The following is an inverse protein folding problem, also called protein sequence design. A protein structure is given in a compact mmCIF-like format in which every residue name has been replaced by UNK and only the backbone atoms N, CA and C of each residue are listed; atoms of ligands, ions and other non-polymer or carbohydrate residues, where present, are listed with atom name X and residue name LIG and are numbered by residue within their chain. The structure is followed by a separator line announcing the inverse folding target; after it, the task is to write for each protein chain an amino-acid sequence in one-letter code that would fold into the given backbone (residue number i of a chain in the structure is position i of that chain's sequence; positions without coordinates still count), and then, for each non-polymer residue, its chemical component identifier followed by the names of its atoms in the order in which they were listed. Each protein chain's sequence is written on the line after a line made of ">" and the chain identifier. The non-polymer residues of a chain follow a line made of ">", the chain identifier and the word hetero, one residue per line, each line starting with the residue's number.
data_IF_877309562381
#
_entry.id   IF_877309562381
#
_cell.length_a   1.000
_cell.length_b   1.000
_cell.length_c   1.000
_cell.angle_alpha   90.00
_cell.angle_beta   90.00
_cell.angle_gamma   90.00
#
_symmetry.space_group_name_H-M   'P 1'
#
loop_
_entity.id
_entity.type
_entity.pdbx_description
1 polymer ?
#
# COMPACT_ATOMS: atom_id res chain seq x y z
N UNK A 1 -8.56 43.26 28.14
CA UNK A 1 -7.90 42.35 26.76
C UNK A 1 -7.74 40.92 27.51
N UNK A 2 -8.70 39.93 27.53
CA UNK A 2 -8.54 38.86 28.26
C UNK A 2 -8.71 37.54 26.73
N UNK A 3 -7.54 37.08 26.46
CA UNK A 3 -7.40 35.96 25.70
C UNK A 3 -7.81 35.08 26.33
N UNK A 4 -8.85 34.22 25.81
CA UNK A 4 -9.05 32.95 26.20
C UNK A 4 -8.46 31.63 25.36
N UNK A 5 -7.57 31.17 25.70
CA UNK A 5 -6.95 29.93 25.32
C UNK A 5 -8.32 28.83 24.90
N UNK A 6 -7.58 28.85 23.20
CA UNK A 6 -8.46 27.50 23.10
C UNK A 6 -7.78 26.57 23.17
N UNK A 7 -8.42 25.43 24.11
CA UNK A 7 -7.71 24.10 24.75
C UNK A 7 -8.11 23.23 23.46
N UNK A 8 -7.30 22.87 22.46
CA UNK A 8 -7.36 21.88 21.37
C UNK A 8 -7.69 20.15 22.34
N UNK A 9 -9.13 20.35 21.85
CA UNK A 9 -9.55 18.62 22.32
C UNK A 9 -8.92 17.99 21.36
N UNK A 10 -7.96 17.02 22.27
CA UNK A 10 -7.23 15.41 21.44
C UNK A 10 -8.50 14.70 20.99
N UNK A 11 -9.41 14.71 19.72
CA UNK A 11 -10.21 13.61 19.51
C UNK A 11 -9.22 12.23 19.51
N UNK A 12 -10.00 11.50 20.72
CA UNK A 12 -9.18 10.39 19.85
C UNK A 12 -9.56 9.74 18.48
N UNK A 13 -8.86 9.39 17.96
CA UNK A 13 -8.65 8.76 16.83
C UNK A 13 -8.90 7.39 17.52
N UNK A 14 -9.85 6.58 17.70
CA UNK A 14 -9.52 5.43 17.90
C UNK A 14 -9.10 4.47 16.43
N UNK A 15 -7.85 3.62 17.21
CA UNK A 15 -7.36 2.96 15.71
C UNK A 15 -8.13 1.28 15.85
N UNK A 16 -7.84 1.05 14.20
CA UNK A 16 -8.42 0.38 13.60
C UNK A 16 -8.68 -0.98 14.56
N UNK A 17 -9.39 -1.91 14.64
CA UNK A 17 -9.00 -3.15 15.39
C UNK A 17 -9.87 -4.33 14.61
N UNK A 18 -9.08 -5.32 14.86
CA UNK A 18 -9.64 -6.85 14.10
C UNK A 18 -10.68 -7.43 15.32
N UNK A 19 -11.63 -7.96 14.50
CA UNK A 19 -12.96 -8.80 15.47
C UNK A 19 -12.75 -10.37 14.65
N UNK A 20 -12.28 -11.55 14.89
CA UNK A 20 -12.03 -12.65 14.27
C UNK A 20 -12.42 -13.69 15.27
N UNK A 21 -12.96 -14.99 14.87
CA UNK A 21 -12.91 -15.92 16.08
C UNK A 21 -11.82 -16.73 15.69
N UNK A 22 -11.18 -17.05 16.59
CA UNK A 22 -9.95 -17.64 16.76
C UNK A 22 -9.76 -18.96 16.02
N UNK A 23 -8.72 -19.14 15.38
CA UNK A 23 -8.49 -20.53 14.78
C UNK A 23 -7.11 -20.79 15.74
N UNK A 24 -6.91 -21.96 16.14
CA UNK A 24 -5.74 -22.25 16.61
C UNK A 24 -4.27 -22.14 16.31
N UNK A 25 -3.41 -21.32 17.08
CA UNK A 25 -1.98 -21.07 16.82
C UNK A 25 -1.55 -22.55 16.68
N UNK A 26 -0.20 -22.28 16.14
CA UNK A 26 0.48 -23.77 16.20
C UNK A 26 2.03 -22.74 16.32
N UNK A 27 3.33 -23.48 17.22
CA UNK A 27 4.38 -22.63 17.31
C UNK A 27 5.20 -22.39 15.93
N UNK A 28 5.79 -21.37 16.03
CA UNK A 28 6.42 -20.87 14.75
C UNK A 28 8.25 -20.57 14.80
N UNK A 29 8.89 -22.08 14.61
CA UNK A 29 10.19 -22.26 14.17
C UNK A 29 11.06 -21.87 13.02
N UNK A 30 11.30 -20.77 13.00
CA UNK A 30 12.08 -20.43 12.00
C UNK A 30 13.37 -20.64 11.49
N UNK A 31 13.43 -21.10 10.58
CA UNK A 31 14.57 -21.33 9.76
C UNK A 31 14.29 -21.64 7.94
N UNK A 32 14.73 -20.94 7.82
CA UNK A 32 14.14 -20.87 5.79
C UNK A 32 13.08 -20.66 5.26
N UNK A 33 12.10 -19.65 4.23
CA UNK A 33 12.21 -19.33 2.80
C UNK A 33 11.43 -18.29 2.76
N UNK A 34 11.75 -17.53 1.94
CA UNK A 34 11.57 -15.90 1.06
C UNK A 34 12.65 -15.22 2.00
N UNK A 35 13.13 -13.96 1.08
CA UNK A 35 14.12 -13.93 1.88
C UNK A 35 13.97 -12.37 2.88
N UNK A 36 14.01 -12.21 4.01
CA UNK A 36 13.56 -11.43 4.92
C UNK A 36 14.69 -10.02 4.70
N UNK A 37 14.48 -8.91 4.40
CA UNK A 37 14.92 -7.46 4.45
C UNK A 37 14.40 -7.20 6.04
N UNK A 38 15.28 -6.03 6.36
CA UNK A 38 14.95 -5.26 7.63
C UNK A 38 14.22 -4.33 6.43
N UNK A 39 12.82 -4.11 7.21
CA UNK A 39 11.88 -2.59 6.83
C UNK A 39 12.28 -1.07 8.03
N UNK A 40 12.00 -0.28 7.09
CA UNK A 40 12.10 0.79 8.46
C UNK A 40 11.34 2.09 7.43
N UNK A 41 10.77 2.55 8.74
CA UNK A 41 8.93 3.28 8.74
C UNK A 41 9.58 4.17 7.81
N UNK A 42 9.01 5.34 6.73
CA UNK A 42 9.17 6.37 6.66
C UNK A 42 8.37 7.45 7.54
N UNK A 43 8.05 8.93 6.92
CA UNK A 43 7.71 9.90 7.80
C UNK A 43 5.85 9.90 7.56
N UNK A 44 5.63 9.11 7.23
CA UNK A 44 4.45 8.34 6.67
C UNK A 44 4.01 7.26 7.57
N UNK A 45 4.93 6.39 8.26
CA UNK A 45 4.73 5.45 8.88
C UNK A 45 4.20 3.88 7.75
N UNK A 46 4.94 4.11 6.54
CA UNK A 46 5.11 2.76 5.17
C UNK A 46 6.58 1.97 5.43
N UNK A 47 6.11 1.29 4.85
CA UNK A 47 7.42 0.44 5.04
C UNK A 47 8.57 0.72 3.62
N UNK A 48 9.84 0.77 3.92
CA UNK A 48 10.72 0.85 3.06
C UNK A 48 11.62 -0.24 3.21
N UNK A 49 12.40 -0.25 2.17
CA UNK A 49 13.16 -1.75 2.17
C UNK A 49 14.46 -0.85 1.95
N UNK A 50 15.88 -1.69 2.16
CA UNK A 50 17.36 -1.46 1.14
C UNK A 50 17.43 -1.95 0.02
N UNK A 51 17.74 -1.11 -1.30
CA UNK A 51 17.22 -1.69 -2.52
C UNK A 51 18.92 -1.36 -2.74
N UNK A 52 19.50 -1.95 -3.67
CA UNK A 52 20.82 -1.86 -4.79
C UNK A 52 20.40 -1.08 -6.37
N UNK A 53 21.30 -0.12 -6.88
CA UNK A 53 20.90 0.11 -8.03
C UNK A 53 21.77 0.57 -8.97
N UNK A 54 22.22 -1.08 -9.78
CA UNK A 54 23.54 -1.12 -10.51
C UNK A 54 24.55 -1.69 -9.64
N UNK A 55 24.01 -2.27 -8.52
CA UNK A 55 25.23 -2.71 -7.60
C UNK A 55 25.64 -1.65 -6.77
N UNK A 56 25.60 -0.47 -6.43
CA UNK A 56 25.04 0.68 -5.72
C UNK A 56 24.05 0.92 -4.32
N UNK A 57 24.46 1.02 -3.32
CA UNK A 57 23.66 1.22 -2.55
C UNK A 57 23.57 0.82 -0.94
N UNK A 58 22.38 0.35 0.27
CA UNK A 58 21.34 0.16 -0.37
C UNK A 58 20.29 1.96 -0.04
N UNK A 59 19.66 1.71 -1.32
CA UNK A 59 18.72 3.15 -1.14
C UNK A 59 17.66 2.76 -0.84
N UNK A 60 16.71 3.63 -0.03
CA UNK A 60 15.39 3.62 0.32
C UNK A 60 14.38 3.25 -0.32
N UNK A 61 13.58 1.99 -1.00
CA UNK A 61 12.53 1.82 -1.65
C UNK A 61 10.92 1.51 -1.06
N UNK A 62 10.02 2.24 -0.91
CA UNK A 62 8.35 1.95 -0.59
C UNK A 62 8.80 0.88 -1.57
N UNK A 63 7.58 -0.25 -0.55
CA UNK A 63 6.98 -1.19 -1.10
C UNK A 63 5.75 -0.68 -1.75
N UNK A 64 5.35 -0.55 -2.57
CA UNK A 64 3.75 -0.21 -3.56
C UNK A 64 3.05 -0.98 -4.43
N UNK A 65 2.26 -1.95 -3.69
CA UNK A 65 1.66 -3.00 -4.25
C UNK A 65 0.21 -1.72 -5.23
N UNK A 66 0.17 -0.99 -4.69
CA UNK A 66 -1.11 0.30 -5.53
C UNK A 66 -0.62 0.76 -6.46
N UNK A 67 0.92 0.65 -6.93
CA UNK A 67 1.85 1.15 -7.78
C UNK A 67 1.71 -0.15 -8.96
N UNK A 68 1.50 0.51 -10.24
CA UNK A 68 2.05 -0.56 -11.47
C UNK A 68 3.64 -0.96 -11.69
N UNK A 69 4.11 0.52 -11.42
CA UNK A 69 5.60 0.56 -12.45
C UNK A 69 6.16 1.08 -10.73
N UNK A 70 7.55 0.62 -11.09
CA UNK A 70 8.80 1.24 -10.00
C UNK A 70 9.03 2.64 -10.85
N UNK A 71 9.26 3.42 -9.49
CA UNK A 71 9.85 4.56 -9.42
C UNK A 71 10.65 5.14 -8.77
N UNK A 72 11.84 6.24 -9.68
CA UNK A 72 12.83 6.18 -8.80
C UNK A 72 12.21 7.84 -8.47
N UNK A 73 13.26 8.48 -7.69
CA UNK A 73 13.34 9.61 -7.51
C UNK A 73 14.27 10.47 -8.44
N UNK A 74 13.90 11.91 -8.92
CA UNK A 74 14.87 12.28 -9.30
C UNK A 74 16.67 12.76 -9.28
N UNK A 75 16.14 12.91 -7.55
CA UNK A 75 17.53 12.98 -6.99
C UNK A 75 18.64 11.99 -7.05
N UNK A 76 17.81 10.93 -6.68
CA UNK A 76 18.78 9.29 -7.46
C UNK A 76 19.45 9.33 -8.60
N UNK A 77 18.59 9.43 -9.29
CA UNK A 77 18.74 9.48 -10.70
C UNK A 77 20.08 10.08 -11.03
N UNK A 78 20.01 11.60 -10.54
CA UNK A 78 20.63 12.56 -10.72
C UNK A 78 22.19 12.12 -10.15
N UNK A 79 22.41 11.57 -9.25
CA UNK A 79 23.74 11.00 -8.12
C UNK A 79 24.14 9.90 -9.25
N UNK A 80 23.39 8.92 -9.59
CA UNK A 80 23.53 7.88 -10.12
C UNK A 80 24.38 7.89 -11.78
N UNK A 81 24.05 9.86 -11.91
CA UNK A 81 24.25 9.60 -13.65
C UNK A 81 23.48 9.20 -14.62
N UNK A 82 22.33 8.95 -14.54
CA UNK A 82 21.35 8.35 -14.86
C UNK A 82 20.84 9.12 -16.52
N UNK A 83 20.77 8.61 -17.48
CA UNK A 83 20.31 9.65 -18.77
C UNK A 83 18.68 9.74 -18.71
N UNK A 84 18.15 10.48 -18.57
CA UNK A 84 16.39 11.02 -18.56
C UNK A 84 16.04 10.29 -20.45
N UNK A 85 15.09 9.69 -19.99
CA UNK A 85 14.58 9.42 -21.60
C UNK A 85 13.23 10.50 -21.61
N UNK A 86 12.05 9.61 -22.66
CA UNK A 86 10.83 10.60 -22.94
C UNK A 86 9.86 10.34 -21.98
N UNK A 87 9.19 11.35 -21.54
CA UNK A 87 8.36 12.09 -20.67
C UNK A 87 7.14 10.83 -20.63
N UNK A 88 6.60 10.15 -19.81
CA UNK A 88 5.46 9.27 -20.07
C UNK A 88 4.99 10.39 -18.79
N UNK A 89 2.76 9.40 -19.41
CA UNK A 89 1.63 9.80 -18.39
C UNK A 89 2.35 9.29 -17.13
N UNK A 90 2.11 9.53 -15.61
CA UNK A 90 1.79 9.25 -14.38
C UNK A 90 0.48 9.12 -13.30
N UNK A 91 -0.16 8.07 -13.78
CA UNK A 91 -1.62 8.15 -12.62
C UNK A 91 -1.58 7.55 -11.43
N UNK A 92 -1.36 9.36 -10.56
CA UNK A 92 -1.64 9.24 -9.04
C UNK A 92 -3.21 9.16 -8.39
N UNK A 93 -3.01 8.73 -6.89
CA UNK A 93 -4.39 9.36 -6.26
C UNK A 93 -4.79 10.87 -6.73
N UNK A 94 -4.05 11.59 -6.69
CA UNK A 94 -4.54 13.39 -6.80
C UNK A 94 -4.51 13.56 -8.23
N UNK A 95 -3.82 12.92 -9.03
CA UNK A 95 -4.01 13.79 -10.71
C UNK A 95 -3.23 12.47 -11.36
N UNK A 96 -3.19 12.87 -12.33
CA UNK A 96 -2.43 13.05 -13.79
C UNK A 96 -1.30 13.56 -13.95
N UNK A 97 -0.13 13.03 -13.95
CA UNK A 97 0.77 14.30 -14.32
C UNK A 97 2.14 13.58 -15.52
N UNK A 98 2.73 14.38 -16.14
CA UNK A 98 3.87 13.74 -17.03
C UNK A 98 5.01 13.60 -16.57
N UNK A 99 5.86 12.69 -16.07
CA UNK A 99 7.10 12.92 -15.82
C UNK A 99 8.15 12.21 -16.56
N UNK A 100 9.26 12.80 -16.59
CA UNK A 100 10.50 11.96 -17.22
C UNK A 100 10.72 10.70 -17.00
N UNK A 101 11.79 10.00 -17.77
CA UNK A 101 11.87 8.54 -17.50
C UNK A 101 13.31 8.59 -17.53
N UNK A 102 13.84 7.34 -16.93
CA UNK A 102 15.15 7.25 -16.65
C UNK A 102 14.98 5.18 -17.06
N UNK A 103 16.39 5.04 -17.91
CA UNK A 103 16.70 3.33 -17.88
C UNK A 103 17.53 2.81 -16.95
N UNK A 104 17.04 1.81 -16.30
CA UNK A 104 17.82 1.12 -15.21
C UNK A 104 18.20 -0.04 -15.35
N UNK A 105 19.14 -0.39 -16.04
CA UNK A 105 20.08 -1.80 -15.88
C UNK A 105 19.51 -2.45 -15.05
N UNK A 106 19.56 -2.27 -13.85
CA UNK A 106 19.67 -3.69 -12.79
C UNK A 106 18.94 -2.89 -11.58
N UNK A 107 18.52 -3.65 -10.82
CA UNK A 107 18.00 -3.34 -9.24
C UNK A 107 17.79 -4.80 -8.65
N UNK A 108 18.90 -4.60 -7.80
CA UNK A 108 18.56 -5.71 -7.06
C UNK A 108 17.88 -5.31 -5.53
N UNK A 109 16.84 -6.48 -5.16
CA UNK A 109 15.78 -6.32 -3.67
C UNK A 109 16.63 -8.25 -3.05
N UNK A 110 17.58 -7.94 -2.63
CA UNK A 110 17.79 -8.98 -1.74
C UNK A 110 18.81 -9.52 -2.29
N UNK A 111 18.74 -10.87 -2.81
CA UNK A 111 19.10 -11.65 -3.30
C UNK A 111 18.65 -12.17 -5.53
N UNK A 112 17.50 -10.93 -5.65
CA UNK A 112 16.90 -10.99 -6.64
C UNK A 112 17.40 -9.74 -7.73
N UNK A 113 17.49 -9.69 -8.43
CA UNK A 113 17.48 -8.62 -9.60
C UNK A 113 16.65 -8.83 -10.77
N UNK A 114 15.95 -7.39 -10.76
CA UNK A 114 15.54 -7.33 -11.79
C UNK A 114 16.27 -6.50 -12.72
N UNK A 115 15.71 -6.48 -14.43
CA UNK A 115 16.69 -5.96 -15.23
C UNK A 115 15.47 -4.96 -16.30
N UNK A 116 16.25 -4.56 -16.50
CA UNK A 116 16.11 -3.53 -17.99
C UNK A 116 15.26 -2.80 -17.83
N UNK A 117 14.74 -1.91 -16.35
CA UNK A 117 13.83 -0.82 -16.47
C UNK A 117 13.36 0.04 -16.89
N UNK A 118 12.00 1.09 -17.13
CA UNK A 118 12.49 1.94 -17.57
C UNK A 118 11.59 2.84 -16.54
N UNK A 119 12.00 3.66 -15.80
CA UNK A 119 11.03 4.08 -14.69
C UNK A 119 10.74 5.21 -14.87
N UNK A 120 9.48 6.09 -14.76
CA UNK A 120 9.21 7.37 -14.16
C UNK A 120 10.16 8.03 -12.96
N UNK A 121 10.94 9.55 -13.33
CA UNK A 121 10.93 10.45 -12.27
C UNK A 121 10.30 10.96 -11.63
N UNK A 122 10.11 11.16 -10.37
CA UNK A 122 9.47 11.52 -9.57
C UNK A 122 10.12 12.59 -8.32
N UNK A 123 9.53 13.61 -8.10
CA UNK A 123 10.49 14.42 -6.83
C UNK A 123 10.64 13.61 -5.43
N UNK A 124 12.06 13.27 -4.82
CA UNK A 124 11.91 12.46 -3.94
C UNK A 124 11.43 12.81 -2.69
N UNK A 125 11.47 14.32 -2.34
CA UNK A 125 10.51 15.29 -1.12
C UNK A 125 8.86 14.75 -1.05
N UNK A 126 8.31 14.40 -2.52
CA UNK A 126 6.80 13.94 -2.73
C UNK A 126 6.68 12.49 -1.98
N UNK A 127 7.65 11.57 -2.54
CA UNK A 127 7.50 10.28 -2.84
C UNK A 127 7.64 9.64 -0.87
N UNK A 128 8.81 10.49 -0.22
CA UNK A 128 9.32 10.07 1.21
C UNK A 128 10.25 8.78 1.13
N UNK A 129 10.85 8.34 -0.08
CA UNK A 129 11.77 7.55 -0.16
C UNK A 129 12.87 8.17 -1.83
N UNK A 130 13.85 6.99 -1.46
CA UNK A 130 14.70 7.36 -2.89
C UNK A 130 13.78 6.88 -4.18
N UNK A 131 12.84 6.04 -4.30
CA UNK A 131 12.22 4.91 -4.89
C UNK A 131 11.10 4.22 -4.04
N UNK A 132 9.95 3.70 -5.69
CA UNK A 132 9.10 2.76 -5.20
C UNK A 132 9.72 1.52 -6.04
N UNK A 133 8.99 0.73 -5.69
CA UNK A 133 8.70 -0.69 -6.01
C UNK A 133 7.24 -1.34 -5.99
N UNK A 134 6.71 -0.91 -7.35
CA UNK A 134 5.50 -1.65 -8.00
C UNK A 134 5.41 -2.64 -8.22
N UNK A 135 4.52 -3.15 -8.55
CA UNK A 135 4.02 -4.22 -8.91
C UNK A 135 4.68 -5.18 -10.70
N UNK A 136 4.83 -4.58 -11.65
CA UNK A 136 6.44 -4.60 -12.40
C UNK A 136 7.36 -5.30 -11.94
N UNK A 137 7.55 -5.07 -10.80
CA UNK A 137 8.63 -6.33 -9.87
C UNK A 137 8.25 -6.89 -9.27
N UNK A 138 6.82 -6.94 -8.55
CA UNK A 138 6.36 -7.79 -7.58
C UNK A 138 5.53 -8.65 -8.31
N UNK A 139 4.88 -8.68 -9.61
CA UNK A 139 4.29 -9.64 -9.86
C UNK A 139 4.24 -10.75 -9.77
N UNK A 140 5.23 -11.72 -9.92
CA UNK A 140 5.99 -12.74 -9.74
C UNK A 140 6.46 -13.24 -8.72
N UNK A 141 6.23 -12.62 -7.41
CA UNK A 141 6.54 -12.61 -6.36
C UNK A 141 5.17 -12.38 -5.16
N UNK A 142 5.76 -13.11 -4.13
CA UNK A 142 4.77 -12.85 -2.69
C UNK A 142 5.41 -12.47 -2.10
N UNK A 143 4.94 -10.76 -1.68
CA UNK A 143 5.50 -10.17 -0.52
C UNK A 143 4.76 -10.40 0.75
N UNK A 144 5.68 -10.42 2.04
CA UNK A 144 4.83 -10.47 3.72
C UNK A 144 5.24 -9.42 4.05
N UNK A 145 4.31 -8.19 4.77
CA UNK A 145 4.79 -7.55 5.56
C UNK A 145 4.45 -8.12 7.19
N UNK A 146 5.85 -8.58 7.68
CA UNK A 146 5.24 -8.58 9.31
C UNK A 146 5.28 -7.56 9.86
N UNK A 147 4.60 -6.90 10.69
CA UNK A 147 4.42 -5.97 11.02
C UNK A 147 5.08 -5.47 13.14
N UNK A 148 5.16 -7.08 13.56
CA UNK A 148 5.64 -7.73 14.63
C UNK A 148 6.87 -7.17 14.92
N UNK A 149 7.84 -7.56 13.48
CA UNK A 149 9.52 -7.89 13.31
C UNK A 149 9.58 -6.76 12.48
N UNK A 150 8.99 -5.99 12.06
CA UNK A 150 9.26 -4.42 11.01
C UNK A 150 9.93 -5.02 9.96
N UNK A 151 9.58 -6.08 9.40
CA UNK A 151 10.59 -6.68 8.52
C UNK A 151 9.38 -7.04 6.80
N UNK A 152 9.62 -7.04 5.96
CA UNK A 152 9.19 -7.24 4.84
C UNK A 152 10.07 -8.86 4.16
N UNK A 153 9.58 -9.69 3.76
CA UNK A 153 10.14 -11.40 2.98
C UNK A 153 9.51 -10.98 1.28
N UNK A 154 10.39 -11.35 0.10
CA UNK A 154 10.12 -10.87 -1.09
C UNK A 154 10.64 -12.80 -1.32
N UNK A 155 9.28 -13.11 -1.87
CA UNK A 155 10.00 -14.77 -2.44
C UNK A 155 8.84 -15.76 -3.14
N UNK A 156 9.59 -16.17 -4.16
CA UNK A 156 8.45 -17.72 -4.66
C UNK A 156 7.39 -17.96 -3.31
N UNK A 157 6.12 -17.48 -3.85
CA UNK A 157 5.27 -18.56 -2.84
C UNK A 157 5.34 -20.05 -2.37
N UNK A 158 6.13 -20.35 -2.84
CA UNK A 158 7.00 -22.42 -2.86
C UNK A 158 7.40 -21.99 -1.42
N UNK A 159 8.22 -21.09 -1.77
CA UNK A 159 9.13 -20.56 -0.43
C UNK A 159 8.78 -20.30 0.85
N UNK A 160 7.49 -19.94 1.32
CA UNK A 160 6.82 -19.41 2.33
C UNK A 160 5.97 -20.93 2.61
N UNK A 161 5.29 -21.84 1.77
CA UNK A 161 4.58 -22.40 1.80
C UNK A 161 5.10 -23.74 3.02
N UNK A 162 6.18 -23.84 3.79
CA UNK A 162 6.51 -24.25 5.01
C UNK A 162 6.47 -23.85 6.27
N UNK A 163 6.13 -22.81 6.60
CA UNK A 163 6.14 -22.05 7.97
C UNK A 163 4.90 -21.96 8.06
N UNK A 164 3.81 -22.56 8.22
CA UNK A 164 2.23 -22.34 8.54
C UNK A 164 1.43 -21.75 7.60
N UNK A 165 0.01 -22.19 8.38
CA UNK A 165 -0.83 -21.97 7.81
C UNK A 165 -1.38 -20.23 8.15
N UNK A 166 -1.31 -19.53 7.26
CA UNK A 166 -2.07 -18.18 7.35
C UNK A 166 -3.85 -18.24 8.10
N UNK A 167 -3.94 -17.68 9.22
CA UNK A 167 -5.08 -18.02 9.57
C UNK A 167 -6.51 -17.21 8.49
N UNK A 168 -6.27 -16.70 8.03
CA UNK A 168 -7.25 -16.19 6.56
C UNK A 168 -6.98 -15.99 5.74
N UNK A 169 -7.19 -16.53 4.34
CA UNK A 169 -6.14 -16.48 3.12
C UNK A 169 -7.82 -15.94 2.14
N UNK A 170 -7.65 -14.80 1.65
CA UNK A 170 -9.02 -13.72 0.47
C UNK A 170 -8.73 -14.06 -0.59
N UNK A 171 -9.08 -14.34 -1.72
CA UNK A 171 -9.22 -14.37 -2.80
C UNK A 171 -9.47 -13.05 -3.76
N UNK A 172 -8.28 -12.78 -4.22
CA UNK A 172 -8.25 -11.57 -5.25
C UNK A 172 -8.52 -12.17 -6.75
N UNK A 173 -8.67 -10.56 -7.60
CA UNK A 173 -8.32 -10.82 -8.78
C UNK A 173 -7.76 -9.73 -9.13
N UNK A 174 -6.52 -10.26 -10.12
CA UNK A 174 -5.55 -9.20 -10.61
C UNK A 174 -6.30 -8.44 -11.55
N UNK A 175 -5.58 -7.30 -11.72
CA UNK A 175 -6.15 -6.13 -12.80
C UNK A 175 -5.47 -4.79 -13.06
N UNK A 176 -4.27 -4.62 -14.37
CA UNK A 176 -3.38 -3.93 -14.51
C UNK A 176 -2.28 -3.82 -13.23
N UNK A 177 -1.85 -5.31 -13.25
CA UNK A 177 -0.72 -5.52 -11.69
C UNK A 177 -1.17 -5.90 -10.39
N UNK A 178 -2.57 -4.97 -10.47
CA UNK A 178 -2.83 -4.74 -8.39
C UNK A 178 -4.27 -5.76 -8.46
N UNK A 179 -3.93 -5.87 -7.49
CA UNK A 179 -5.23 -7.30 -6.53
C UNK A 179 -6.17 -6.86 -6.16
N UNK A 180 -7.46 -7.16 -6.41
CA UNK A 180 -8.32 -6.36 -5.90
C UNK A 180 -9.22 -7.60 -5.84
N UNK A 181 -10.10 -7.26 -4.28
CA UNK A 181 -10.56 -8.25 -3.47
C UNK A 181 -12.20 -7.46 -4.13
N UNK A 182 -12.85 -8.30 -4.80
CA UNK A 182 -14.46 -7.79 -4.94
C UNK A 182 -15.60 -8.69 -3.84
N UNK A 183 -15.15 -9.21 -2.88
CA UNK A 183 -15.95 -9.91 -1.67
C UNK A 183 -15.77 -9.26 -0.65
N UNK A 184 -15.97 -8.00 -0.81
CA UNK A 184 -16.05 -7.19 0.84
C UNK A 184 -17.24 -5.94 1.19
N UNK A 185 -17.52 -6.25 2.41
CA UNK A 185 -18.59 -4.96 2.64
C UNK A 185 -18.32 -3.99 3.52
N UNK A 186 -18.28 -2.80 3.50
CA UNK A 186 -17.99 -1.71 4.62
C UNK A 186 -19.74 -1.24 4.76
N UNK A 187 -19.76 -2.02 6.12
CA UNK A 187 -21.32 -1.45 6.76
C UNK A 187 -22.19 -1.86 5.70
N UNK A 188 -22.44 -3.25 5.84
CA UNK A 188 -23.23 -3.52 4.95
C UNK A 188 -23.32 -3.34 3.21
N UNK A 189 -22.38 -2.93 2.81
CA UNK A 189 -22.23 -2.06 1.30
C UNK A 189 -21.21 -3.04 0.47
N UNK A 190 -21.46 -3.75 -0.38
CA UNK A 190 -20.52 -4.44 -1.59
C UNK A 190 -19.43 -3.65 -1.94
N UNK A 191 -18.22 -3.90 -1.46
CA UNK A 191 -17.14 -2.61 -2.09
C UNK A 191 -16.03 -3.43 -2.79
N UNK A 192 -15.06 -3.07 -3.57
CA UNK A 192 -14.23 -3.71 -4.20
C UNK A 192 -12.68 -2.88 -3.35
N UNK A 193 -12.00 -4.21 -2.94
CA UNK A 193 -11.10 -2.93 -2.13
C UNK A 193 -9.59 -3.95 -3.00
N UNK A 194 -8.58 -2.29 -2.92
CA UNK A 194 -7.17 -2.59 -3.39
C UNK A 194 -6.28 -2.57 -2.35
N UNK A 195 -5.26 -3.79 -1.95
CA UNK A 195 -4.37 -3.41 -1.34
C UNK A 195 -3.50 -2.10 -1.59
N UNK A 196 -3.15 -1.67 -1.04
CA UNK A 196 -2.29 -0.25 -1.20
C UNK A 196 -1.51 -0.15 -0.14
N UNK A 197 0.06 -0.43 -0.26
CA UNK A 197 0.71 -0.41 1.15
C UNK A 197 1.79 1.34 0.78
N UNK A 198 1.70 1.61 -0.11
CA UNK A 198 1.97 2.97 -0.76
C UNK A 198 1.27 3.98 0.29
N UNK A 199 -0.18 3.82 0.12
CA UNK A 199 -0.41 4.95 0.87
C UNK A 199 -0.63 4.27 2.54
N UNK A 200 -0.46 5.64 3.44
CA UNK A 200 -0.64 5.23 4.77
C UNK A 200 -2.34 5.22 5.40
N UNK A 201 -2.96 6.10 4.76
CA UNK A 201 -4.42 5.74 4.97
C UNK A 201 -5.08 4.83 4.10
N UNK A 202 -6.13 5.05 4.37
CA UNK A 202 -7.52 4.14 3.40
C UNK A 202 -8.46 5.69 2.40
N UNK A 203 -8.01 5.14 1.58
CA UNK A 203 -8.92 5.93 0.89
C UNK A 203 -10.18 5.39 -0.29
N UNK A 204 -11.19 6.44 -0.01
CA UNK A 204 -12.58 5.60 -0.78
C UNK A 204 -12.77 6.58 -2.04
N UNK A 205 -14.13 5.80 -2.48
CA UNK A 205 -13.72 6.07 -3.82
C UNK A 205 -15.47 7.38 -3.55
N UNK A 206 -16.01 8.57 -4.26
CA UNK A 206 -17.74 8.72 -3.90
C UNK A 206 -18.15 7.91 -4.49
N UNK A 207 -18.32 6.70 -5.16
CA UNK A 207 -19.74 6.07 -5.00
C UNK A 207 -20.11 5.32 -3.82
N UNK A 208 -18.77 5.27 -2.84
CA UNK A 208 -18.93 4.33 -1.53
C UNK A 208 -19.31 5.35 -0.72
N UNK A 209 -18.62 6.79 -0.89
CA UNK A 209 -18.79 7.94 0.21
C UNK A 209 -20.68 8.08 0.14
N UNK A 210 -20.93 7.92 -1.29
CA UNK A 210 -22.77 8.24 -1.47
C UNK A 210 -23.59 7.06 -1.16
N UNK A 211 -23.40 6.04 -1.04
CA UNK A 211 -23.42 4.66 -0.94
C UNK A 211 -23.84 4.43 0.62
N UNK A 212 -22.81 4.92 1.31
CA UNK A 212 -22.67 5.10 3.16
C UNK A 212 -23.28 6.18 3.60
N UNK A 213 -24.37 6.80 2.63
CA UNK A 213 -24.84 8.50 3.31
C UNK A 213 -23.61 9.12 4.02
N UNK A 214 -22.77 8.81 4.84
CA UNK A 214 -22.06 9.23 5.28
C UNK A 214 -21.92 10.62 5.57
N UNK A 215 -22.58 11.38 6.93
CA UNK A 215 -22.29 12.63 7.31
C UNK A 215 -20.53 12.94 7.47
N UNK A 216 -20.06 14.04 6.36
CA UNK A 216 -18.68 14.69 6.55
C UNK A 216 -18.13 15.20 8.02
N UNK A 217 -17.10 13.92 8.47
CA UNK A 217 -16.51 14.04 10.13
C UNK A 217 -15.58 15.39 10.00
N UNK A 218 -15.06 15.74 8.47
CA UNK A 218 -13.95 16.70 8.03
C UNK A 218 -13.74 16.85 7.07
N UNK A 219 -12.60 17.72 6.84
CA UNK A 219 -12.47 17.60 4.78
C UNK A 219 -10.92 18.18 5.50
N UNK A 220 -9.91 17.63 4.36
CA UNK A 220 -8.46 18.11 4.05
C UNK A 220 -7.65 17.91 2.83
N UNK A 221 -6.59 18.06 2.75
CA UNK A 221 -6.16 17.82 1.68
C UNK A 221 -4.86 16.62 1.43
N UNK A 222 -4.94 15.51 0.48
CA UNK A 222 -4.87 14.49 0.67
C UNK A 222 -3.20 14.96 -0.80
N UNK A 223 -2.04 14.48 -0.66
CA UNK A 223 -0.57 14.80 -1.64
C UNK A 223 -0.32 13.64 -1.82
N UNK A 224 -0.29 13.33 -3.24
CA UNK A 224 0.45 12.13 -3.80
C UNK A 224 1.64 12.35 -4.08
N UNK A 225 2.57 11.20 -4.48
CA UNK A 225 3.89 11.07 -4.93
C UNK A 225 4.24 11.87 -5.64
N UNK A 226 3.53 12.06 -6.70
CA UNK A 226 3.71 13.28 -7.78
C UNK A 226 3.41 14.76 -7.20
N UNK A 227 3.19 15.11 -5.53
CA UNK A 227 2.83 16.66 -5.25
C UNK A 227 1.57 17.19 -5.52
N UNK A 228 0.65 16.26 -6.44
CA UNK A 228 -0.44 16.43 -6.27
C UNK A 228 -1.33 16.80 -5.31
N UNK A 229 -2.58 17.59 -5.42
CA UNK A 229 -3.09 17.92 -4.07
C UNK A 229 -4.55 17.32 -4.57
N UNK A 230 -5.34 16.44 -3.74
CA UNK A 230 -6.36 16.35 -3.66
C UNK A 230 -7.65 16.30 -2.37
N UNK A 231 -8.76 17.08 -2.62
CA UNK A 231 -9.69 17.42 -1.71
C UNK A 231 -9.90 16.22 -1.15
N UNK A 232 -10.49 16.44 -0.16
CA UNK A 232 -10.51 14.65 0.54
C UNK A 232 -11.77 15.39 1.71
N UNK A 233 -12.96 14.32 1.85
CA UNK A 233 -13.87 14.48 2.98
C UNK A 233 -13.36 13.07 3.73
N UNK A 234 -13.62 13.22 5.13
CA UNK A 234 -13.07 12.13 6.12
C UNK A 234 -14.56 11.30 6.23
N UNK A 235 -14.75 10.50 6.42
CA UNK A 235 -15.35 9.39 7.11
C UNK A 235 -15.01 8.12 7.78
N UNK A 236 -15.80 7.57 8.96
CA UNK A 236 -15.68 6.67 9.93
C UNK A 236 -16.98 5.15 9.30
N UNK A 237 -15.91 4.33 8.78
CA UNK A 237 -16.86 2.95 8.61
C UNK A 237 -17.23 2.15 9.99
N UNK A 238 -17.93 1.60 10.50
CA UNK A 238 -18.17 1.02 11.64
C UNK A 238 -17.10 -0.57 11.18
N UNK A 239 -17.54 -1.18 10.37
CA UNK A 239 -16.75 -2.53 9.98
C UNK A 239 -16.62 -2.56 8.40
N UNK A 240 -15.35 -2.92 8.11
CA UNK A 240 -15.10 -3.69 7.24
C UNK A 240 -15.13 -5.32 6.84
N UNK A 241 -15.76 -5.77 6.38
CA UNK A 241 -15.49 -7.28 6.11
C UNK A 241 -14.69 -7.96 5.01
N UNK A 242 -14.21 -9.17 5.21
CA UNK A 242 -13.56 -9.42 3.97
C UNK A 242 -13.26 -11.18 4.09
N UNK A 243 -14.32 -11.65 3.48
CA UNK A 243 -14.13 -13.21 3.74
C UNK A 243 -15.11 -13.44 5.25
N UNK A 244 -14.09 -14.30 6.52
CA UNK A 244 -13.99 -14.13 7.67
C UNK A 244 -13.53 -13.18 8.40
N UNK A 245 -13.05 -12.14 8.08
CA UNK A 245 -12.44 -11.23 8.43
C UNK A 245 -13.15 -10.06 8.99
N UNK A 246 -13.10 -9.38 10.03
CA UNK A 246 -13.90 -8.13 9.66
C UNK A 246 -12.78 -7.25 11.09
N UNK A 247 -12.45 -5.71 9.66
CA UNK A 247 -11.77 -4.61 10.64
C UNK A 247 -13.29 -3.79 10.96
N UNK A 248 -12.49 -3.14 12.10
CA UNK A 248 -13.44 -2.01 12.91
C UNK A 248 -12.85 -1.05 13.04
N UNK A 249 -13.63 0.32 13.06
CA UNK A 249 -13.52 1.81 13.09
C UNK A 249 -12.53 2.32 11.35
N UNK A 250 -12.47 1.86 10.81
CA UNK A 250 -11.60 2.35 9.44
C UNK A 250 -12.18 3.62 9.12
N UNK A 251 -11.10 4.08 9.15
CA UNK A 251 -11.06 6.07 8.53
C UNK A 251 -11.01 5.89 7.16
N UNK A 252 -11.68 6.28 6.28
CA UNK A 252 -11.78 6.72 5.25
C UNK A 252 -11.55 7.78 4.47
N UNK A 253 -10.37 8.35 4.24
CA UNK A 253 -10.57 10.02 3.49
C UNK A 253 -11.57 9.38 1.88
N UNK A 254 -12.48 10.07 1.59
CA UNK A 254 -13.35 10.32 0.76
C UNK A 254 -12.58 11.14 -0.49
N UNK A 255 -12.20 10.67 -1.49
CA UNK A 255 -11.71 11.55 -2.67
C UNK A 255 -12.64 11.16 -4.27
N UNK A 256 -11.99 11.76 -5.34
CA UNK A 256 -12.09 12.03 -6.76
C UNK A 256 -11.24 11.50 -7.29
N UNK A 257 -10.48 10.31 -7.30
CA UNK A 257 -8.93 9.63 -7.31
C UNK A 257 -9.43 8.96 -8.90
N UNK A 258 -8.21 9.52 -9.64
CA UNK A 258 -8.19 9.10 -11.39
C UNK A 258 -8.11 7.68 -11.04
N UNK A 259 -7.09 7.18 -10.16
CA UNK A 259 -6.82 5.83 -9.93
C UNK A 259 -7.90 4.41 -9.92
N UNK A 260 -9.13 5.32 -9.65
CA UNK A 260 -9.95 4.73 -9.73
C UNK A 260 -10.80 4.44 -11.17
N UNK A 261 -10.45 5.28 -11.57
CA UNK A 261 -11.11 5.19 -13.23
C UNK A 261 -9.77 4.20 -13.53
N UNK A 262 -8.86 4.16 -13.58
CA UNK A 262 -7.47 3.33 -14.25
C UNK A 262 -8.01 2.02 -14.07
N UNK A 263 -8.66 2.09 -13.02
CA UNK A 263 -9.12 0.13 -12.66
C UNK A 263 -10.40 0.05 -12.94
N UNK A 264 -11.07 0.85 -13.80
CA UNK A 264 -12.79 0.89 -13.82
C UNK A 264 -13.45 0.27 -12.18
N UNK A 265 -13.16 0.97 -11.20
CA UNK A 265 -13.92 1.48 -10.09
C UNK A 265 -14.42 2.47 -10.15
N UNK A 266 -14.31 3.55 -10.99
CA UNK A 266 -15.30 5.08 -10.25
C UNK A 266 -16.66 4.74 -10.05
N UNK A 267 -17.04 4.55 -10.65
CA UNK A 267 -18.87 4.02 -10.67
C UNK A 267 -19.40 2.90 -9.42
N UNK A 268 -18.64 2.11 -8.86
CA UNK A 268 -18.86 1.22 -7.99
C UNK A 268 -17.75 1.46 -6.79
N UNK A 269 -18.67 1.14 -5.35
CA UNK A 269 -18.36 1.66 -4.00
C UNK A 269 -16.82 0.55 -4.50
N UNK A 270 -15.81 1.55 -3.53
CA UNK A 270 -14.32 0.51 -3.94
C UNK A 270 -12.82 1.82 -2.95
N UNK A 271 -12.58 1.35 -2.71
CA UNK A 271 -11.65 1.92 -1.67
C UNK A 271 -9.33 1.03 -2.01
N UNK A 272 -9.17 1.81 -1.61
CA UNK A 272 -7.60 1.47 -1.21
C UNK A 272 -6.99 1.33 0.02
N UNK A 273 -6.97 0.37 0.74
CA UNK A 273 -6.86 -0.01 1.83
C UNK A 273 -5.33 0.30 2.11
N UNK A 274 -5.23 1.11 3.23
CA UNK A 274 -4.19 1.38 3.01
C UNK A 274 -3.23 1.07 4.47
N UNK A 275 -2.14 1.58 4.69
CA UNK A 275 -1.36 0.91 5.93
C UNK A 275 -1.90 0.39 7.47
N UNK A 276 -2.70 1.96 7.75
CA UNK A 276 -3.15 2.00 8.72
C UNK A 276 -4.13 0.82 8.97
N UNK A 277 -4.96 0.34 7.95
CA UNK A 277 -6.08 -0.39 8.60
C UNK A 277 -4.77 -1.94 8.48
N UNK A 278 -3.61 -2.42 7.52
CA UNK A 278 -3.00 -3.09 7.27
C UNK A 278 -2.16 -3.62 8.41
N UNK A 279 -1.62 -2.31 9.10
CA UNK A 279 -0.98 -2.80 10.50
C UNK A 279 -1.86 -2.94 11.61
N UNK A 280 -3.06 -3.09 11.27
CA UNK A 280 -3.94 -4.02 12.35
C UNK A 280 -3.30 -5.66 12.58
N UNK A 281 -3.07 -5.70 11.20
CA UNK A 281 -2.81 -7.50 11.44
C UNK A 281 -1.59 -7.76 11.76
N UNK A 282 -0.78 -8.72 12.68
CA UNK A 282 0.21 -8.83 12.41
C UNK A 282 1.27 -9.65 11.25
N UNK A 283 0.67 -9.93 10.52
CA UNK A 283 1.25 -10.30 9.57
C UNK A 283 0.25 -10.29 7.81
N UNK A 284 0.58 -9.27 7.01
CA UNK A 284 -0.11 -9.68 5.51
C UNK A 284 1.16 -10.19 4.39
N UNK A 285 0.60 -11.24 3.73
CA UNK A 285 1.20 -11.70 2.46
C UNK A 285 0.21 -11.34 1.68
N UNK A 286 0.84 -10.99 0.09
CA UNK A 286 0.54 -10.30 -0.65
C UNK A 286 0.63 -11.39 -2.03
N UNK A 287 -0.07 -12.24 -2.32
CA UNK A 287 0.63 -13.19 -3.33
C UNK A 287 0.30 -13.20 -4.82
N UNK A 288 0.95 -12.27 -5.99
CA UNK A 288 0.47 -11.79 -6.71
C UNK A 288 0.42 -13.34 -7.92
N UNK A 289 1.13 -14.24 -7.73
CA UNK A 289 1.15 -15.65 -8.30
C UNK A 289 -0.07 -16.42 -8.22
N UNK A 290 -0.51 -16.61 -6.90
CA UNK A 290 -1.38 -16.87 -6.58
C UNK A 290 -2.76 -16.36 -6.19
N UNK A 291 -2.98 -14.93 -6.00
CA UNK A 291 -3.81 -13.92 -6.43
C UNK A 291 -4.55 -14.38 -5.09
N UNK A 292 -3.63 -14.06 -4.45
CA UNK A 292 -4.50 -14.04 -3.04
C UNK A 292 -3.92 -13.18 -1.69
N UNK A 293 -4.61 -12.81 -0.85
CA UNK A 293 -4.12 -12.05 -0.06
C UNK A 293 -4.30 -12.45 1.43
N UNK A 294 -3.13 -13.30 2.40
CA UNK A 294 -3.23 -13.73 3.09
C UNK A 294 -3.33 -12.88 4.77
N UNK A 295 -3.82 -13.39 5.70
CA UNK A 295 -3.74 -12.22 6.73
C UNK A 295 -3.44 -13.60 8.26
N UNK A 296 -2.23 -12.62 9.55
CA UNK A 296 -2.30 -13.46 10.77
C UNK A 296 -2.58 -12.55 11.72
N UNK A 297 -4.11 -13.05 12.53
CA UNK A 297 -4.72 -12.09 13.26
C UNK A 297 -3.24 -11.45 14.24
N UNK A 298 -4.13 -10.24 14.99
CA UNK A 298 -3.10 -9.85 15.92
C UNK A 298 -3.16 -10.59 17.38
N UNK A 299 -2.28 -11.17 18.66
CA UNK A 299 -2.06 -12.11 19.02
C UNK A 299 -3.08 -11.34 20.76
#
# INVERSE_FOLDING_TARGET
>A
MTGTAFALAAALIAHSAIAATPAQSIPDDSDAAGEILEAQPDADDRMTIGVAIHGEGPYQFLIDTGSQNTVLSTALARSLGLRTGPSTKVISLAGVDEAETARIDSIDVGQRTFYDLTVPLLQDRHIGADGILGTDSLQHQRVVLDFDRNTIQIGDPHDFDRNGSYEITVRARKRSGQLIVTQAMIDGIRTSVVIDTGSSSTIGNRALERAMREHKKGTGMLTSVTGQTLPINFGLAQKLKLDSLEVTNVLIAFADAPAFKALDLERRPAIFLGMRELRAFRRVAIDFTTRKILFDLPG
#
